data_IF_713265255942
#
_entry.id   IF_713265255942
#
_cell.length_a   1.000
_cell.length_b   1.000
_cell.length_c   1.000
_cell.angle_alpha   90.00
_cell.angle_beta   90.00
_cell.angle_gamma   90.00
#
_symmetry.space_group_name_H-M   'P 1'
#
loop_
_entity.id
_entity.type
_entity.pdbx_description
1 polymer ?
#
# COMPACT_ATOMS: atom_id res chain seq x y z
N UNK A 1 -30.51 -1.28 15.77
CA UNK A 1 -30.16 -0.42 14.40
C UNK A 1 -30.33 0.72 15.08
N UNK A 2 -29.65 1.39 14.98
CA UNK A 2 -28.87 3.00 15.24
C UNK A 2 -29.63 3.49 13.41
N UNK A 3 -29.98 4.37 13.61
CA UNK A 3 -30.75 5.01 12.53
C UNK A 3 -30.01 6.25 12.19
N UNK A 4 -29.64 6.84 11.00
CA UNK A 4 -28.88 8.00 11.00
C UNK A 4 -29.76 8.91 11.19
N UNK A 5 -28.97 10.15 11.15
CA UNK A 5 -30.06 11.43 11.73
C UNK A 5 -30.61 11.23 10.47
N UNK A 6 -31.96 11.97 10.30
CA UNK A 6 -33.03 12.71 9.25
C UNK A 6 -32.46 13.80 8.51
N UNK A 7 -31.92 13.61 7.22
CA UNK A 7 -31.31 14.69 6.43
C UNK A 7 -29.92 14.82 6.50
N UNK A 8 -29.06 13.84 7.27
CA UNK A 8 -28.13 13.75 6.94
C UNK A 8 -27.30 12.82 6.11
N UNK A 9 -26.39 13.28 5.43
CA UNK A 9 -25.27 12.01 4.51
C UNK A 9 -24.32 12.03 5.05
N UNK A 10 -24.06 10.77 5.06
CA UNK A 10 -23.12 9.81 5.55
C UNK A 10 -22.01 9.45 4.67
N UNK A 11 -20.58 9.81 4.73
CA UNK A 11 -19.69 9.12 3.42
C UNK A 11 -19.03 8.12 4.69
N UNK A 12 -18.84 7.28 4.19
CA UNK A 12 -17.48 5.99 5.01
C UNK A 12 -16.50 6.04 3.90
N UNK A 13 -14.85 6.37 4.26
CA UNK A 13 -14.00 6.19 3.76
C UNK A 13 -13.57 4.98 4.23
N UNK A 14 -12.52 4.27 2.99
CA UNK A 14 -11.56 3.33 3.51
C UNK A 14 -12.32 2.03 4.05
N UNK A 15 -13.69 1.88 3.68
CA UNK A 15 -14.49 1.05 4.54
C UNK A 15 -15.19 0.52 3.30
N UNK A 16 -15.91 -0.92 3.54
CA UNK A 16 -17.44 -1.38 3.06
C UNK A 16 -18.30 -0.87 3.71
N UNK A 17 -19.46 -1.74 3.22
CA UNK A 17 -20.87 -1.35 3.73
C UNK A 17 -21.39 -2.81 3.93
N UNK A 18 -20.99 -3.41 4.82
CA UNK A 18 -21.63 -4.65 4.14
C UNK A 18 -23.04 -5.09 5.17
N UNK A 19 -23.40 -3.98 5.85
CA UNK A 19 -24.75 -4.02 6.18
C UNK A 19 -26.03 -3.49 5.82
N UNK A 20 -25.51 -2.70 4.16
CA UNK A 20 -26.18 -2.07 3.39
C UNK A 20 -27.07 -0.73 4.18
N UNK A 21 -26.20 -0.09 4.74
CA UNK A 21 -26.71 1.22 5.27
C UNK A 21 -26.98 2.12 4.12
N UNK A 22 -27.71 3.15 4.38
CA UNK A 22 -27.98 3.90 3.33
C UNK A 22 -27.09 5.02 3.78
N UNK A 23 -25.63 4.66 3.18
CA UNK A 23 -24.74 5.55 3.35
C UNK A 23 -23.86 5.43 2.01
N UNK A 24 -22.69 6.48 1.90
CA UNK A 24 -21.87 6.61 0.73
C UNK A 24 -20.51 6.35 1.29
N UNK A 25 -20.02 5.23 0.65
CA UNK A 25 -18.60 4.52 0.76
C UNK A 25 -17.73 4.17 -0.26
N UNK A 26 -16.45 4.19 0.24
CA UNK A 26 -15.31 4.26 -0.65
C UNK A 26 -14.35 3.33 -0.27
N UNK A 27 -13.16 2.70 -0.94
CA UNK A 27 -12.02 1.98 -0.83
C UNK A 27 -11.04 2.73 -1.84
N UNK A 28 -10.06 2.69 -1.10
CA UNK A 28 -8.75 2.70 -2.34
C UNK A 28 -8.13 1.34 -2.68
N UNK A 29 -8.16 0.90 -3.23
CA UNK A 29 -7.23 -0.34 -3.81
C UNK A 29 -5.59 -0.38 -3.88
N UNK A 30 -5.31 -0.97 -3.06
CA UNK A 30 -3.53 -1.07 -2.98
C UNK A 30 -2.76 -1.52 -3.72
N UNK A 31 -3.64 -2.88 -4.95
CA UNK A 31 -2.87 -3.91 -5.58
C UNK A 31 -2.34 -2.96 -6.63
N UNK A 32 -2.29 -2.35 -7.48
CA UNK A 32 -1.62 -1.73 -8.43
C UNK A 32 -0.41 -0.65 -8.20
N UNK A 33 -0.74 -0.26 -7.40
CA UNK A 33 0.16 0.74 -6.61
C UNK A 33 1.68 -0.27 -6.04
N UNK A 34 0.64 -1.12 -5.30
CA UNK A 34 1.45 -2.34 -4.61
C UNK A 34 2.68 -3.61 -5.60
N UNK A 35 1.71 -3.53 -6.96
CA UNK A 35 2.45 -4.20 -8.26
C UNK A 35 3.53 -3.58 -8.60
N UNK A 36 3.61 -2.00 -8.95
CA UNK A 36 4.80 -1.35 -9.21
C UNK A 36 5.59 -0.93 -8.24
N UNK A 37 5.64 -1.45 -7.02
CA UNK A 37 6.60 -1.65 -6.10
C UNK A 37 7.54 -2.81 -5.81
N UNK A 38 6.98 -4.22 -6.63
CA UNK A 38 7.08 -5.25 -6.71
C UNK A 38 8.15 -5.07 -7.65
N UNK A 39 7.78 -4.53 -9.01
CA UNK A 39 8.49 -4.20 -9.90
C UNK A 39 10.07 -3.25 -9.65
N UNK A 40 10.16 -2.23 -9.07
CA UNK A 40 10.59 -2.06 -8.22
C UNK A 40 11.65 -2.64 -7.27
N UNK A 41 11.78 -3.38 -6.41
CA UNK A 41 11.73 -4.09 -5.69
C UNK A 41 12.67 -4.94 -6.38
N UNK A 42 12.31 -6.12 -7.48
CA UNK A 42 13.23 -6.54 -8.46
C UNK A 42 14.44 -6.15 -9.18
N UNK A 43 14.37 -4.78 -9.13
CA UNK A 43 15.23 -3.97 -10.10
C UNK A 43 16.10 -3.62 -9.14
N UNK A 44 16.04 -2.76 -7.99
CA UNK A 44 16.88 -2.85 -6.89
C UNK A 44 17.90 -3.21 -6.50
N UNK A 45 17.63 -4.52 -5.83
CA UNK A 45 18.08 -5.42 -4.97
C UNK A 45 18.51 -6.84 -5.86
N UNK A 46 19.43 -7.83 -6.00
CA UNK A 46 19.30 -9.08 -5.84
C UNK A 46 19.17 -10.13 -4.99
N UNK A 47 18.75 -9.50 -3.51
CA UNK A 47 18.49 -10.64 -2.36
C UNK A 47 16.58 -10.43 -2.42
N UNK A 48 16.23 -11.32 -2.16
CA UNK A 48 14.91 -11.80 -1.76
C UNK A 48 14.04 -10.55 -1.00
N UNK A 49 12.62 -10.08 -1.30
CA UNK A 49 12.32 -9.37 -0.51
C UNK A 49 11.68 -10.03 0.73
N UNK A 50 11.47 -9.58 1.45
CA UNK A 50 10.22 -9.79 2.39
C UNK A 50 8.96 -9.06 2.79
N UNK A 51 7.45 -9.62 2.28
CA UNK A 51 6.50 -8.76 2.90
C UNK A 51 6.24 -8.86 4.41
N UNK A 52 5.88 -7.72 5.25
CA UNK A 52 5.77 -8.00 6.57
C UNK A 52 3.97 -7.24 6.54
N UNK A 53 3.19 -8.05 7.17
CA UNK A 53 1.74 -7.46 7.28
C UNK A 53 1.71 -6.97 8.72
N UNK A 54 0.59 -6.16 8.85
CA UNK A 54 0.59 -5.83 10.26
C UNK A 54 -0.44 -6.80 11.18
N UNK A 55 -1.22 -6.73 10.40
CA UNK A 55 -2.99 -8.01 10.42
C UNK A 55 -2.64 -8.48 9.42
N UNK A 56 -2.47 -9.88 10.12
CA UNK A 56 -2.98 -11.31 9.07
C UNK A 56 -4.27 -11.70 9.03
N UNK A 57 -5.14 -10.51 9.24
CA UNK A 57 -6.95 -10.78 9.30
C UNK A 57 -7.55 -10.05 8.39
N UNK A 58 -6.55 -8.90 8.07
CA UNK A 58 -7.23 -7.51 7.33
C UNK A 58 -6.81 -7.99 5.65
N UNK A 59 -7.87 -8.36 5.23
CA UNK A 59 -7.57 -8.21 4.30
C UNK A 59 -7.24 -7.17 2.82
N UNK A 60 -7.46 -5.92 3.36
CA UNK A 60 -6.55 -4.68 2.57
C UNK A 60 -4.91 -4.95 2.93
N UNK A 61 -4.49 -5.52 3.48
CA UNK A 61 -3.10 -5.36 3.49
C UNK A 61 -2.64 -6.72 2.43
N UNK A 62 -3.52 -7.94 2.47
CA UNK A 62 -3.54 -8.86 1.69
C UNK A 62 -3.47 -8.48 0.00
N UNK A 63 -4.07 -7.47 -0.36
CA UNK A 63 -4.12 -6.68 -1.69
C UNK A 63 -3.09 -6.32 -2.12
N UNK A 64 -2.24 -5.75 -0.83
CA UNK A 64 -0.92 -4.79 -1.15
C UNK A 64 -0.25 -6.04 -1.55
N UNK A 65 -0.54 -6.95 -0.56
CA UNK A 65 0.58 -8.18 -0.40
C UNK A 65 1.29 -8.92 -1.87
N UNK A 66 -0.49 -9.04 -2.20
CA UNK A 66 -0.85 -10.08 -3.57
C UNK A 66 -0.20 -9.11 -4.87
N UNK A 67 -0.62 -8.06 -4.66
CA UNK A 67 0.15 -6.82 -5.61
C UNK A 67 1.48 -6.75 -5.78
N UNK A 68 2.16 -6.64 -4.62
CA UNK A 68 3.55 -6.68 -5.13
C UNK A 68 4.50 -8.04 -5.16
N UNK A 69 3.61 -9.20 -4.93
CA UNK A 69 4.21 -10.51 -5.19
C UNK A 69 4.02 -10.50 -6.73
N UNK A 70 2.89 -10.43 -7.11
CA UNK A 70 2.90 -10.27 -8.71
C UNK A 70 3.61 -9.05 -9.31
N UNK A 71 4.35 -8.31 -8.73
CA UNK A 71 4.58 -7.48 -9.47
C UNK A 71 6.39 -7.69 -10.10
N UNK A 72 6.79 -8.43 -8.45
CA UNK A 72 8.35 -9.04 -8.16
C UNK A 72 8.53 -10.57 -8.96
N UNK A 73 7.81 -10.91 -9.01
CA UNK A 73 7.44 -12.51 -10.29
C UNK A 73 7.56 -11.93 -11.18
N UNK A 74 6.73 -10.67 -12.06
CA UNK A 74 6.75 -10.45 -13.13
C UNK A 74 7.88 -9.94 -13.50
N UNK A 75 9.03 -9.87 -12.79
CA UNK A 75 10.04 -9.16 -13.22
C UNK A 75 11.22 -10.29 -12.62
N UNK A 76 11.18 -11.13 -12.23
CA UNK A 76 12.01 -12.66 -11.67
C UNK A 76 11.90 -13.81 -12.21
N UNK A 77 12.52 -14.97 -11.68
CA UNK A 77 12.04 -16.22 -11.96
C UNK A 77 11.94 -16.98 -10.43
N UNK A 78 11.53 -15.94 -9.72
CA UNK A 78 10.81 -16.46 -8.32
C UNK A 78 9.11 -16.89 -8.52
N UNK A 79 9.00 -17.94 -7.85
CA UNK A 79 8.19 -18.64 -7.21
C UNK A 79 6.57 -18.02 -6.09
N UNK A 80 7.25 -17.55 -5.41
CA UNK A 80 6.65 -16.47 -4.78
C UNK A 80 7.79 -15.72 -3.79
N UNK A 81 7.06 -15.38 -2.55
CA UNK A 81 7.80 -13.92 -1.91
C UNK A 81 7.53 -14.33 -0.49
N UNK A 82 8.50 -14.35 0.50
CA UNK A 82 8.13 -14.84 1.68
C UNK A 82 7.24 -13.51 2.53
N UNK A 83 6.02 -14.23 2.99
CA UNK A 83 5.20 -12.84 4.00
C UNK A 83 5.22 -13.25 4.98
N UNK A 84 5.46 -12.41 6.29
CA UNK A 84 5.52 -12.45 7.73
C UNK A 84 4.51 -11.31 8.38
N UNK A 85 3.33 -11.96 8.84
CA UNK A 85 2.60 -11.17 10.04
C UNK A 85 3.21 -10.86 11.06
N UNK A 86 2.99 -9.59 11.85
CA UNK A 86 2.95 -9.16 12.96
C UNK A 86 2.42 -9.75 14.08
N UNK A 87 0.78 -9.57 13.49
CA UNK A 87 0.06 -10.36 14.58
C UNK A 87 -1.60 -10.71 13.79
N UNK A 88 -2.40 -11.11 14.26
CA UNK A 88 -3.44 -11.87 13.50
C UNK A 88 -5.09 -10.21 13.67
N UNK A 89 -4.51 -9.70 14.59
CA UNK A 89 -5.51 -8.52 15.16
C UNK A 89 -4.76 -6.84 14.81
N UNK A 90 -5.12 -6.02 15.63
CA UNK A 90 -5.24 -4.49 15.18
C UNK A 90 -3.78 -3.92 15.55
N UNK A 91 -2.94 -5.07 16.60
CA UNK A 91 -1.93 -4.77 17.81
C UNK A 91 -0.59 -4.86 16.78
N UNK A 92 -0.68 -5.86 15.33
CA UNK A 92 0.38 -5.16 14.61
C UNK A 92 0.82 -4.15 14.08
N UNK A 93 -0.46 -3.36 13.98
CA UNK A 93 0.10 -1.82 13.40
C UNK A 93 0.94 -0.59 14.38
N UNK A 94 0.97 -1.01 15.77
CA UNK A 94 1.36 -0.72 17.02
C UNK A 94 2.91 -1.56 17.28
N UNK A 95 3.62 -2.22 16.56
CA UNK A 95 4.89 -3.08 17.09
C UNK A 95 6.25 -2.58 16.63
N UNK A 96 6.01 -1.25 16.64
CA UNK A 96 7.95 0.01 15.82
C UNK A 96 8.79 -1.01 17.16
N UNK A 97 8.91 -1.11 18.09
CA UNK A 97 9.49 -1.45 18.90
C UNK A 97 10.17 -3.53 18.29
N UNK A 98 9.27 -3.67 18.18
CA UNK A 98 9.27 -5.35 17.96
C UNK A 98 9.59 -5.77 16.21
N UNK A 99 9.38 -4.76 15.40
CA UNK A 99 10.16 -4.61 13.94
C UNK A 99 11.22 -4.31 14.05
N UNK A 100 11.80 -2.92 15.40
CA UNK A 100 13.28 -2.42 15.38
C UNK A 100 14.01 -3.95 15.15
N UNK A 101 13.71 -4.59 16.41
CA UNK A 101 14.34 -5.97 16.96
C UNK A 101 14.68 -7.05 15.68
N UNK A 102 13.62 -7.18 15.25
CA UNK A 102 13.31 -7.90 13.89
C UNK A 102 14.24 -7.50 12.29
N UNK A 103 14.48 -6.13 12.60
CA UNK A 103 15.65 -5.70 11.55
C UNK A 103 16.58 -6.58 11.95
N UNK A 104 17.14 -6.71 12.84
CA UNK A 104 18.84 -7.70 13.10
C UNK A 104 18.58 -9.31 12.28
N UNK A 105 17.58 -9.77 12.17
CA UNK A 105 17.55 -10.64 11.33
C UNK A 105 17.08 -10.38 9.42
N UNK A 106 16.34 -10.05 9.48
CA UNK A 106 15.65 -9.72 8.79
C UNK A 106 17.23 -9.19 7.24
N UNK A 107 17.35 -7.79 8.12
CA UNK A 107 18.65 -7.75 6.72
C UNK A 107 19.86 -8.98 6.87
N UNK A 108 20.28 -10.04 7.36
CA UNK A 108 20.62 -10.91 6.96
C UNK A 108 19.90 -12.25 5.82
N UNK A 109 18.92 -11.91 5.66
CA UNK A 109 18.00 -12.71 4.98
C UNK A 109 17.79 -12.10 3.91
N UNK A 110 17.32 -11.20 3.78
CA UNK A 110 16.12 -10.23 2.49
C UNK A 110 17.18 -8.84 2.09
N UNK A 111 16.70 -8.58 0.82
CA UNK A 111 17.35 -7.14 0.19
C UNK A 111 16.30 -6.23 0.09
N UNK A 112 14.93 -6.53 0.30
CA UNK A 112 13.52 -5.52 0.60
C UNK A 112 12.85 -5.75 1.51
N UNK A 113 12.42 -5.04 1.95
CA UNK A 113 11.36 -4.85 2.97
C UNK A 113 10.26 -4.40 2.59
N UNK A 114 8.93 -5.00 2.04
CA UNK A 114 7.85 -4.40 2.01
C UNK A 114 7.19 -4.20 2.96
N UNK A 115 6.62 -3.60 4.05
CA UNK A 115 5.70 -3.23 5.04
C UNK A 115 4.38 -2.88 5.37
N UNK A 116 2.75 -2.94 5.10
CA UNK A 116 1.85 -2.72 5.23
C UNK A 116 1.69 -3.17 6.31
N UNK A 117 2.08 -2.26 7.51
CA UNK A 117 1.92 -2.64 8.43
C UNK A 117 2.30 -1.03 10.11
N UNK A 118 1.56 -0.06 9.10
CA UNK A 118 1.39 1.33 9.77
C UNK A 118 2.27 1.75 10.58
N UNK A 119 1.94 2.14 12.02
CA UNK A 119 2.90 2.40 13.13
C UNK A 119 4.18 1.68 13.09
N UNK A 120 4.08 0.29 12.86
CA UNK A 120 5.34 -0.76 13.14
C UNK A 120 6.56 -0.52 11.89
N UNK A 121 6.24 0.42 11.03
CA UNK A 121 7.49 0.65 10.17
C UNK A 121 8.34 1.48 10.36
N UNK A 122 7.76 2.36 11.25
CA UNK A 122 8.81 3.32 12.07
C UNK A 122 9.78 2.33 13.27
N UNK A 123 9.57 1.24 13.37
CA UNK A 123 10.77 0.72 13.90
C UNK A 123 11.91 0.31 12.75
N UNK A 124 11.41 -0.03 11.21
CA UNK A 124 11.80 -0.49 10.13
C UNK A 124 12.84 0.52 10.02
N UNK A 125 12.23 2.10 9.88
CA UNK A 125 12.89 2.94 9.36
C UNK A 125 13.96 3.90 10.25
N UNK A 126 13.60 3.49 11.65
CA UNK A 126 14.44 3.59 12.62
C UNK A 126 15.95 2.92 12.54
N UNK A 127 15.24 1.33 12.26
CA UNK A 127 16.71 0.65 12.27
C UNK A 127 17.88 0.98 10.76
N UNK A 128 17.04 1.10 9.99
CA UNK A 128 18.11 1.54 8.72
C UNK A 128 18.51 3.16 8.57
N UNK A 129 18.18 3.86 9.45
CA UNK A 129 18.85 5.23 9.70
C UNK A 129 19.86 5.12 10.30
N UNK A 130 20.17 3.93 11.45
CA UNK A 130 21.04 3.80 12.72
C UNK A 130 21.92 3.09 11.92
N UNK A 131 21.68 2.07 10.96
CA UNK A 131 22.29 0.63 10.60
C UNK A 131 22.11 0.89 9.02
N UNK A 132 22.83 2.02 8.30
CA UNK A 132 22.87 2.00 6.59
C UNK A 132 22.97 0.52 6.05
N UNK A 133 22.57 -0.13 5.97
CA UNK A 133 22.79 -1.11 4.71
C UNK A 133 22.55 -0.94 3.42
N UNK A 134 22.68 -2.35 2.86
CA UNK A 134 22.32 -2.43 1.08
C UNK A 134 21.15 -3.48 1.09
N UNK A 135 20.20 -2.94 2.05
CA UNK A 135 18.94 -3.15 2.06
C UNK A 135 17.65 -2.15 1.67
N UNK A 136 16.77 -2.21 1.24
CA UNK A 136 15.69 -1.43 0.70
C UNK A 136 14.08 -2.04 1.61
N UNK A 137 13.62 -0.30 1.60
CA UNK A 137 11.76 -0.68 1.78
C UNK A 137 11.61 0.34 1.18
N UNK A 138 9.98 0.33 1.32
CA UNK A 138 8.74 1.09 0.64
C UNK A 138 8.88 2.31 1.68
N UNK A 139 7.98 3.10 1.64
CA UNK A 139 7.00 3.93 2.44
C UNK A 139 5.45 3.48 2.12
N UNK A 140 4.62 4.29 2.97
CA UNK A 140 2.66 3.56 2.97
C UNK A 140 2.12 4.94 3.06
N UNK A 141 0.89 4.46 2.64
CA UNK A 141 -0.08 5.25 2.40
C UNK A 141 0.13 7.18 2.75
N UNK A 142 1.30 7.46 2.41
CA UNK A 142 1.85 9.16 2.33
C UNK A 142 3.42 8.68 2.05
N UNK A 143 4.26 10.14 1.05
CA UNK A 143 5.39 10.20 0.70
C UNK A 143 6.30 9.69 2.15
N UNK A 144 7.11 8.67 2.29
CA UNK A 144 7.90 8.97 3.33
C UNK A 144 9.42 9.07 3.32
N UNK A 145 9.59 9.16 1.98
CA UNK A 145 11.20 9.24 1.32
C UNK A 145 12.00 9.95 2.53
N UNK A 146 11.28 10.96 2.74
CA UNK A 146 12.46 11.61 3.76
C UNK A 146 12.85 11.12 4.99
N UNK A 147 12.22 9.57 5.88
CA UNK A 147 12.20 8.95 6.91
C UNK A 147 13.64 8.45 6.86
N UNK A 148 14.14 7.78 5.55
CA UNK A 148 15.15 7.23 5.63
C UNK A 148 15.69 6.95 3.77
N UNK A 149 16.90 6.93 4.27
CA UNK A 149 17.58 7.12 2.74
C UNK A 149 17.56 5.82 1.75
N UNK A 150 16.76 5.19 2.61
CA UNK A 150 16.63 3.65 1.93
C UNK A 150 15.42 3.16 1.29
N UNK A 151 14.44 3.93 1.53
CA UNK A 151 12.75 3.72 0.93
C UNK A 151 12.76 4.41 -0.30
N UNK A 152 12.78 3.74 -1.15
CA UNK A 152 12.98 3.59 -2.87
C UNK A 152 11.98 4.15 -3.55
N UNK A 153 10.69 4.17 -2.74
CA UNK A 153 9.27 4.91 -2.96
C UNK A 153 8.29 4.77 -1.95
N UNK A 154 6.94 5.24 -2.02
CA UNK A 154 5.97 5.09 -1.50
C UNK A 154 4.90 4.76 -1.71
N UNK A 155 4.15 4.17 -1.40
CA UNK A 155 2.78 3.94 -2.07
C UNK A 155 2.08 4.50 -1.39
N UNK A 156 1.44 5.62 -1.94
CA UNK A 156 0.73 7.37 -1.57
C UNK A 156 -0.71 7.25 -2.28
N UNK A 157 -1.68 7.50 -1.06
CA UNK A 157 -3.21 7.65 -0.90
C UNK A 157 -3.51 8.85 -0.98
N UNK A 158 -4.49 9.23 -1.73
CA UNK A 158 -4.82 10.86 -2.04
C UNK A 158 -6.34 11.08 -1.92
N UNK A 159 -6.33 10.44 -0.14
CA UNK A 159 -7.69 10.51 0.40
C UNK A 159 -8.30 11.93 0.71
N UNK A 160 -7.25 12.88 0.58
CA UNK A 160 -7.54 13.89 0.72
C UNK A 160 -8.34 14.61 -0.51
N UNK A 161 -7.71 14.22 -1.51
CA UNK A 161 -8.47 14.79 -3.08
C UNK A 161 -9.64 14.22 -3.18
N UNK A 162 -9.68 12.56 -2.79
CA UNK A 162 -10.90 11.97 -3.33
C UNK A 162 -12.11 12.56 -2.00
N UNK A 163 -11.70 12.77 -1.07
CA UNK A 163 -12.88 13.48 -0.53
C UNK A 163 -13.50 14.76 -0.59
N UNK A 164 -12.44 15.33 -0.83
CA UNK A 164 -12.66 16.69 -1.75
C UNK A 164 -13.85 16.78 -2.72
N UNK A 165 -13.50 16.15 -3.86
CA UNK A 165 -14.02 15.51 -4.79
C UNK A 165 -15.62 15.17 -4.36
N UNK A 166 -15.95 14.46 -3.79
CA UNK A 166 -16.69 13.77 -3.17
C UNK A 166 -17.85 14.86 -2.80
N UNK A 167 -17.05 15.71 -1.53
CA UNK A 167 -17.53 16.78 -1.22
C UNK A 167 -18.35 17.92 -2.14
N UNK A 168 -17.51 18.36 -3.18
CA UNK A 168 -17.63 19.17 -4.48
C UNK A 168 -19.12 18.29 -5.26
N UNK A 169 -18.76 17.24 -5.58
CA UNK A 169 -19.95 16.49 -5.99
C UNK A 169 -21.12 17.17 -5.29
N UNK A 170 -20.90 16.42 -4.15
CA UNK A 170 -22.65 16.25 -3.28
C UNK A 170 -22.96 17.76 -2.95
N UNK A 171 -22.10 18.88 -2.84
CA UNK A 171 -22.30 20.05 -3.12
C UNK A 171 -23.66 20.69 -4.36
N UNK A 172 -22.52 20.45 -5.46
CA UNK A 172 -23.18 20.73 -6.89
C UNK A 172 -24.35 20.12 -7.35
N UNK A 173 -24.73 18.87 -6.72
CA UNK A 173 -25.85 17.72 -7.42
C UNK A 173 -26.13 17.39 -6.42
N UNK A 174 -26.71 17.53 -5.33
CA UNK A 174 -26.74 16.39 -3.89
C UNK A 174 -26.60 15.21 -3.97
N UNK A 175 -25.80 14.73 -4.39
CA UNK A 175 -25.47 13.13 -4.40
C UNK A 175 -23.98 12.59 -4.62
N UNK A 176 -23.63 11.77 -3.63
CA UNK A 176 -22.47 11.24 -4.18
C UNK A 176 -21.80 10.27 -4.97
N UNK A 177 -20.65 10.25 -5.53
CA UNK A 177 -20.19 9.17 -6.57
C UNK A 177 -21.05 7.92 -6.58
N UNK A 178 -21.15 7.25 -7.32
CA UNK A 178 -21.49 5.91 -7.10
C UNK A 178 -19.94 4.81 -7.20
N UNK A 179 -19.25 5.42 -7.44
CA UNK A 179 -18.03 4.21 -7.33
C UNK A 179 -17.56 4.31 -5.82
N UNK A 180 -17.49 2.84 -5.79
CA UNK A 180 -17.09 2.88 -4.15
C UNK A 180 -15.28 2.56 -4.16
N UNK A 181 -15.12 1.87 -5.90
CA UNK A 181 -13.77 1.19 -5.63
C UNK A 181 -12.54 2.39 -6.24
N UNK A 182 -11.69 2.74 -5.67
CA UNK A 182 -10.38 3.55 -6.48
C UNK A 182 -8.99 3.06 -6.59
N UNK A 183 -8.67 2.81 -8.04
CA UNK A 183 -7.23 1.94 -7.88
C UNK A 183 -6.48 3.10 -8.29
N UNK A 184 -5.45 2.14 -9.27
CA UNK A 184 -4.47 3.02 -9.83
C UNK A 184 -4.04 3.78 -10.83
N UNK A 185 -5.36 3.11 -11.66
CA UNK A 185 -6.18 4.25 -12.79
C UNK A 185 -6.91 5.54 -12.81
N UNK A 186 -7.20 5.81 -11.04
CA UNK A 186 -7.77 6.80 -10.90
C UNK A 186 -7.14 7.81 -10.44
N UNK A 187 -5.73 7.68 -10.20
CA UNK A 187 -4.77 8.49 -9.40
C UNK A 187 -4.98 8.73 -7.93
N UNK A 188 -5.98 8.72 -7.59
CA UNK A 188 -5.95 8.55 -6.20
C UNK A 188 -5.05 7.45 -5.37
N UNK A 189 -4.58 6.70 -6.04
CA UNK A 189 -3.72 5.87 -5.13
C UNK A 189 -2.05 5.59 -6.18
N UNK A 190 -1.47 5.90 -5.88
CA UNK A 190 0.25 5.97 -6.56
C UNK A 190 1.24 4.95 -6.39
N UNK A 191 2.36 4.56 -7.02
CA UNK A 191 3.90 4.36 -6.28
C UNK A 191 4.47 5.59 -6.63
N UNK A 192 4.68 6.11 -5.78
CA UNK A 192 5.40 7.71 -5.94
C UNK A 192 6.89 7.05 -5.58
N UNK A 193 7.91 7.12 -6.25
CA UNK A 193 9.55 6.91 -6.34
C UNK A 193 10.57 7.91 -5.70
N UNK A 194 10.95 7.86 -4.69
CA UNK A 194 11.67 8.99 -4.21
C UNK A 194 12.43 9.17 -5.35
N UNK A 195 13.14 10.77 -4.54
CA UNK A 195 14.00 11.33 -5.88
C UNK A 195 15.14 10.99 -6.31
N UNK A 196 15.93 10.53 -4.81
CA UNK A 196 16.96 9.56 -5.34
C UNK A 196 16.77 8.29 -6.01
N UNK A 197 15.82 7.90 -6.47
CA UNK A 197 15.72 6.44 -6.93
C UNK A 197 15.11 6.97 -8.38
N UNK A 198 14.65 7.64 -8.24
CA UNK A 198 13.87 8.15 -9.54
C UNK A 198 14.45 8.17 -10.95
N UNK A 199 15.21 8.65 -10.97
CA UNK A 199 16.54 8.37 -12.38
C UNK A 199 16.88 6.80 -12.37
N UNK A 200 16.87 6.35 -11.92
CA UNK A 200 17.41 4.63 -12.31
C UNK A 200 16.16 4.01 -12.49
N UNK A 201 14.60 3.95 -11.69
CA UNK A 201 13.48 3.24 -11.56
C UNK A 201 12.30 3.49 -12.86
N UNK A 202 12.02 4.79 -12.93
CA UNK A 202 10.99 5.51 -13.45
C UNK A 202 10.30 5.20 -14.47
N UNK A 203 11.57 3.93 -15.40
CA UNK A 203 11.42 3.75 -16.85
C UNK A 203 10.66 2.12 -16.94
N UNK A 204 11.00 1.69 -15.69
CA UNK A 204 10.79 0.32 -15.28
C UNK A 204 9.00 0.74 -14.69
N UNK A 205 8.81 1.14 -13.96
CA UNK A 205 7.22 1.71 -13.05
C UNK A 205 6.88 1.95 -14.57
N UNK A 206 6.66 3.05 -15.18
CA UNK A 206 6.43 3.51 -16.36
C UNK A 206 5.81 2.41 -17.12
N UNK A 207 6.68 1.13 -17.78
CA UNK A 207 6.81 0.43 -18.85
C UNK A 207 5.20 -0.57 -18.15
N UNK A 208 5.57 -1.06 -16.62
CA UNK A 208 4.67 -2.21 -15.81
C UNK A 208 3.05 -1.13 -15.47
N UNK A 209 3.02 0.40 -16.19
CA UNK A 209 2.07 0.65 -15.17
C UNK A 209 0.68 0.16 -15.66
N UNK A 210 0.89 0.20 -17.31
CA UNK A 210 -0.72 -0.02 -17.93
C UNK A 210 -0.87 -1.64 -17.12
N UNK A 211 -0.19 -2.68 -17.22
CA UNK A 211 -0.06 -3.90 -17.11
C UNK A 211 -0.63 -3.99 -15.32
N UNK A 212 0.14 -3.04 -14.29
CA UNK A 212 -0.77 -2.55 -13.39
C UNK A 212 -1.51 -2.28 -12.70
N UNK A 213 -2.09 -1.69 -13.56
CA UNK A 213 -4.09 -1.33 -13.70
C UNK A 213 -5.04 -2.16 -14.47
N UNK A 214 -4.52 -2.96 -15.20
CA UNK A 214 -5.18 -4.09 -16.26
C UNK A 214 -5.06 -5.42 -14.41
N UNK A 215 -3.91 -6.11 -13.83
CA UNK A 215 -4.03 -6.67 -13.10
C UNK A 215 -4.49 -6.05 -12.04
N UNK A 216 -4.75 -5.14 -11.79
CA UNK A 216 -5.67 -4.43 -10.29
C UNK A 216 -6.90 -4.84 -10.95
N UNK A 217 -7.40 -4.46 -11.78
CA UNK A 217 -8.95 -4.73 -12.37
C UNK A 217 -9.17 -6.06 -12.55
N UNK A 218 -8.71 -7.15 -12.71
CA UNK A 218 -8.63 -8.39 -12.70
C UNK A 218 -9.01 -8.98 -11.46
N UNK A 219 -7.97 -8.49 -10.21
CA UNK A 219 -7.80 -9.09 -9.07
C UNK A 219 -9.39 -8.55 -8.64
N UNK A 220 -9.47 -7.57 -8.55
CA UNK A 220 -10.88 -6.66 -7.88
C UNK A 220 -12.36 -7.56 -8.29
N UNK A 221 -12.01 -7.90 -9.83
CA UNK A 221 -12.87 -8.34 -10.27
C UNK A 221 -13.32 -9.91 -9.52
N UNK A 222 -12.30 -10.45 -9.43
CA UNK A 222 -12.70 -12.12 -8.98
C UNK A 222 -12.98 -11.75 -7.57
N UNK A 223 -12.77 -10.78 -6.12
CA UNK A 223 -13.41 -10.71 -4.96
C UNK A 223 -14.81 -10.88 -5.04
#
# INVERSE_FOLDING_TARGET
MHQLPEGKSVLLFESRNPDGLPVSYFQISMYGASYLAGVTAANCTLGQPLIVLGNSNDASVWHAADGFEDGYISQTDAEMVTVQALADDWSGYAKASETYQMMNEWTKNYGFIYSVAGGSNAGIYRYLREYPHGIYTAGMDTDQSALCSQIVGSMVKRIDLLIEDFIIQWLDTGTMPEQTMYGLESGYVDWVLAPSYKDAFQEFVKKERDTAIQKEKEYENAL
#
